data_IF_638338974711
#
_entry.id   IF_638338974711
#
_cell.length_a   1.000
_cell.length_b   1.000
_cell.length_c   1.000
_cell.angle_alpha   90.00
_cell.angle_beta   90.00
_cell.angle_gamma   90.00
#
_symmetry.space_group_name_H-M   'P 1'
#
loop_
_entity.id
_entity.type
_entity.pdbx_description
1 polymer ?
#
# COMPACT_ATOMS: atom_id res chain seq x y z
N UNK A 1 33.04 -66.65 -19.26
CA UNK A 1 34.00 -65.71 -19.83
C UNK A 1 33.98 -64.35 -19.76
N UNK A 2 34.91 -63.92 -19.18
CA UNK A 2 35.96 -62.80 -19.09
C UNK A 2 34.83 -61.30 -19.03
N UNK A 3 34.61 -60.55 -18.02
CA UNK A 3 35.41 -60.30 -17.33
C UNK A 3 35.30 -58.71 -16.11
N UNK A 4 35.49 -58.56 -15.38
CA UNK A 4 34.92 -57.38 -13.88
C UNK A 4 36.76 -56.53 -14.59
N UNK A 5 36.09 -55.55 -14.38
CA UNK A 5 37.50 -54.31 -13.80
C UNK A 5 36.74 -52.74 -14.22
N UNK A 6 37.02 -52.49 -12.85
CA UNK A 6 37.28 -50.98 -12.10
C UNK A 6 38.66 -50.60 -12.17
N UNK A 7 38.82 -49.09 -12.78
CA UNK A 7 39.91 -48.28 -12.38
C UNK A 7 39.64 -47.33 -11.82
N UNK A 8 40.24 -47.13 -10.61
CA UNK A 8 40.66 -45.80 -10.01
C UNK A 8 42.35 -46.00 -10.00
N UNK A 9 42.36 -44.88 -10.17
CA UNK A 9 43.50 -43.61 -10.20
C UNK A 9 43.90 -42.56 -9.27
N UNK A 10 44.81 -42.99 -7.93
CA UNK A 10 45.30 -41.89 -7.42
C UNK A 10 45.95 -40.69 -8.18
N UNK A 11 45.78 -39.19 -7.02
CA UNK A 11 46.35 -38.36 -7.86
C UNK A 11 47.77 -37.84 -7.73
N UNK A 12 48.25 -36.70 -8.36
CA UNK A 12 50.10 -36.17 -7.84
C UNK A 12 49.70 -34.99 -8.09
N UNK A 13 50.04 -34.02 -6.81
CA UNK A 13 50.57 -32.65 -6.50
C UNK A 13 51.70 -32.07 -7.65
N UNK A 14 51.62 -31.41 -7.88
CA UNK A 14 53.36 -30.77 -7.97
C UNK A 14 53.39 -29.38 -7.02
N UNK A 15 54.68 -29.17 -6.35
CA UNK A 15 55.14 -27.95 -5.54
C UNK A 15 55.71 -26.46 -6.19
N UNK A 16 55.75 -25.54 -5.36
CA UNK A 16 55.42 -24.28 -5.37
C UNK A 16 56.93 -23.38 -5.69
N UNK A 17 56.39 -21.96 -6.51
CA UNK A 17 57.72 -21.70 -6.44
C UNK A 17 57.67 -20.09 -7.20
N UNK A 18 57.57 -19.10 -6.43
CA UNK A 18 58.27 -17.33 -6.13
C UNK A 18 57.87 -16.52 -7.54
N UNK A 19 57.71 -15.32 -6.86
CA UNK A 19 57.98 -13.92 -7.51
C UNK A 19 57.78 -13.64 -8.73
N UNK A 20 57.46 -11.92 -8.36
CA UNK A 20 56.51 -11.57 -9.70
C UNK A 20 57.83 -10.77 -10.46
N UNK A 21 57.03 -10.56 -11.43
CA UNK A 21 57.08 -9.16 -11.95
C UNK A 21 56.35 -7.93 -12.47
N UNK A 22 55.88 -6.71 -12.29
CA UNK A 22 55.23 -5.82 -12.80
C UNK A 22 55.64 -5.80 -14.58
N UNK A 23 54.87 -5.60 -15.37
CA UNK A 23 54.93 -4.86 -16.74
C UNK A 23 53.70 -4.51 -17.61
N UNK A 24 53.41 -2.86 -17.51
CA UNK A 24 52.01 -2.14 -18.09
C UNK A 24 52.29 -3.15 -19.65
N UNK A 25 51.39 -2.93 -20.58
CA UNK A 25 52.02 -2.48 -22.02
C UNK A 25 51.31 -1.32 -22.29
N UNK A 26 51.86 -0.39 -22.73
CA UNK A 26 51.32 1.03 -23.21
C UNK A 26 50.61 1.24 -24.36
N UNK A 27 49.45 1.92 -24.67
CA UNK A 27 49.00 3.00 -25.22
C UNK A 27 49.56 2.53 -26.81
N UNK A 28 48.24 2.53 -27.44
CA UNK A 28 48.29 3.32 -28.95
C UNK A 28 47.45 4.65 -28.73
N UNK A 29 47.47 5.73 -29.29
CA UNK A 29 46.95 7.13 -29.68
C UNK A 29 45.10 6.66 -29.75
N UNK A 30 44.55 7.49 -29.75
CA UNK A 30 43.93 8.31 -30.90
C UNK A 30 42.12 7.76 -31.18
N UNK A 31 41.19 8.20 -30.72
CA UNK A 31 40.18 8.81 -31.26
C UNK A 31 38.80 9.20 -30.27
N UNK A 32 39.09 10.48 -30.23
CA UNK A 32 38.21 11.38 -29.20
C UNK A 32 36.80 11.16 -29.83
N UNK A 33 36.11 10.92 -29.59
CA UNK A 33 34.48 11.35 -29.79
C UNK A 33 34.37 12.57 -28.96
N UNK A 34 33.77 13.33 -29.12
CA UNK A 34 33.21 14.48 -28.51
C UNK A 34 31.70 14.74 -28.33
N UNK A 35 30.86 14.61 -27.49
CA UNK A 35 29.78 15.51 -26.97
C UNK A 35 29.10 16.05 -27.99
N UNK A 36 28.26 16.44 -28.76
CA UNK A 36 27.48 17.25 -29.59
C UNK A 36 26.84 17.80 -28.27
N UNK A 37 27.34 18.96 -27.29
CA UNK A 37 26.71 20.03 -26.95
C UNK A 37 25.91 21.25 -27.88
N UNK A 38 24.52 21.02 -28.08
CA UNK A 38 24.05 21.71 -28.40
C UNK A 38 23.34 23.06 -27.59
N UNK A 39 24.55 24.09 -28.00
CA UNK A 39 24.10 25.44 -28.02
C UNK A 39 22.67 25.89 -28.19
N UNK A 40 21.23 26.45 -27.56
CA UNK A 40 20.44 27.33 -27.44
C UNK A 40 20.66 28.32 -26.53
N UNK A 41 21.10 29.41 -26.92
CA UNK A 41 20.95 30.55 -26.31
C UNK A 41 19.83 30.79 -25.86
N UNK A 42 19.88 32.37 -24.80
CA UNK A 42 18.98 32.78 -23.83
C UNK A 42 17.56 33.48 -24.79
N UNK A 43 16.39 32.92 -24.10
CA UNK A 43 15.66 33.50 -24.84
C UNK A 43 14.76 34.53 -23.57
N UNK A 44 14.69 35.73 -23.25
CA UNK A 44 14.16 36.54 -22.46
C UNK A 44 12.64 36.36 -22.60
N UNK A 45 12.61 36.68 -21.21
CA UNK A 45 10.95 36.66 -20.86
C UNK A 45 9.83 36.59 -21.50
N UNK A 46 8.75 36.62 -21.44
CA UNK A 46 7.79 37.00 -21.35
C UNK A 46 6.39 36.24 -20.41
N UNK A 47 5.62 37.14 -19.43
CA UNK A 47 4.78 36.54 -18.71
C UNK A 47 3.64 37.48 -19.31
N UNK A 48 2.21 36.75 -19.49
CA UNK A 48 0.77 36.99 -19.98
C UNK A 48 -0.41 36.97 -19.36
N UNK A 49 -0.40 37.32 -18.66
CA UNK A 49 -2.55 37.28 -18.72
C UNK A 49 -2.76 38.63 -18.03
N UNK A 50 -4.59 38.68 -18.22
CA UNK A 50 -4.87 38.79 -19.32
C UNK A 50 -5.10 39.75 -19.82
N UNK A 51 -6.98 40.02 -20.26
CA UNK A 51 -7.82 40.82 -19.86
C UNK A 51 -9.05 40.69 -20.12
N UNK A 52 -9.74 41.38 -18.99
CA UNK A 52 -11.10 41.01 -18.39
C UNK A 52 -12.32 42.01 -19.41
N UNK A 53 -13.14 41.32 -19.50
CA UNK A 53 -14.38 42.85 -20.04
C UNK A 53 -14.89 42.81 -21.18
N UNK A 54 -16.15 42.97 -21.33
CA UNK A 54 -17.47 43.37 -22.19
C UNK A 54 -17.34 43.40 -23.58
N UNK A 55 -18.41 42.76 -23.69
CA UNK A 55 -20.23 43.37 -24.38
C UNK A 55 -20.26 43.24 -25.96
N UNK A 56 -20.89 42.99 -26.62
CA UNK A 56 -22.25 43.59 -27.67
C UNK A 56 -22.03 43.41 -29.03
N UNK A 57 -22.17 43.36 -29.76
CA UNK A 57 -23.95 42.80 -30.03
C UNK A 57 -24.46 42.66 -31.53
N UNK A 58 -25.16 41.38 -31.83
CA UNK A 58 -26.58 41.57 -32.29
C UNK A 58 -26.26 41.83 -33.98
N UNK A 59 -27.55 40.97 -34.49
CA UNK A 59 -28.34 41.31 -35.23
C UNK A 59 -29.03 39.91 -35.47
N UNK A 60 -29.83 39.97 -34.65
CA UNK A 60 -31.62 40.17 -35.09
C UNK A 60 -32.76 39.16 -35.80
N UNK A 61 -33.21 38.32 -35.34
CA UNK A 61 -34.68 38.79 -35.53
C UNK A 61 -35.30 38.02 -36.60
N UNK A 62 -36.49 37.08 -36.74
CA UNK A 62 -37.98 37.22 -36.23
C UNK A 62 -38.56 36.33 -36.80
N UNK A 63 -38.89 35.63 -35.78
CA UNK A 63 -40.49 34.51 -35.26
C UNK A 63 -40.93 34.17 -36.95
N UNK A 64 -41.87 32.95 -36.33
CA UNK A 64 -43.34 33.04 -35.90
C UNK A 64 -43.49 31.33 -36.25
N UNK A 65 -43.98 30.83 -35.41
CA UNK A 65 -45.12 29.59 -35.17
C UNK A 65 -46.20 29.07 -35.95
N UNK A 66 -46.76 28.07 -35.19
CA UNK A 66 -47.94 27.25 -35.25
C UNK A 66 -47.50 26.46 -36.31
N UNK A 67 -48.02 25.00 -36.52
CA UNK A 67 -49.01 24.43 -35.94
C UNK A 67 -49.11 22.79 -36.35
N UNK A 68 -49.68 21.68 -36.25
CA UNK A 68 -51.26 21.65 -36.13
C UNK A 68 -51.48 20.30 -35.91
N UNK A 69 -52.71 20.14 -35.03
CA UNK A 69 -53.73 19.05 -35.61
C UNK A 69 -53.43 17.37 -35.45
N UNK A 70 -53.93 16.88 -34.54
CA UNK A 70 -55.67 16.51 -33.83
C UNK A 70 -55.73 15.70 -32.67
N UNK A 71 -56.46 15.51 -32.00
CA UNK A 71 -58.06 15.52 -32.31
C UNK A 71 -59.05 16.16 -30.88
N UNK A 72 -60.37 16.39 -30.94
CA UNK A 72 -61.19 17.51 -30.47
C UNK A 72 -61.93 16.55 -29.91
N UNK A 73 -62.57 17.03 -29.19
CA UNK A 73 -63.74 17.46 -28.68
C UNK A 73 -64.26 17.90 -27.21
N UNK A 74 -64.88 18.49 -26.84
CA UNK A 74 -66.15 19.46 -27.00
C UNK A 74 -66.17 21.18 -25.94
N UNK A 75 -65.89 22.36 -27.11
CA UNK A 75 -66.71 23.18 -26.77
C UNK A 75 -66.81 23.79 -25.48
N UNK A 76 -65.98 25.03 -24.83
CA UNK A 76 -66.77 26.38 -24.46
C UNK A 76 -65.51 27.43 -23.83
N UNK A 77 -65.39 28.20 -24.82
CA UNK A 77 -64.62 29.29 -24.20
C UNK A 77 -65.31 31.37 -23.57
N UNK A 78 -64.98 31.99 -22.98
CA UNK A 78 -63.34 32.43 -22.54
C UNK A 78 -63.07 33.17 -20.96
N UNK A 79 -61.98 32.86 -20.66
CA UNK A 79 -61.05 34.18 -20.22
C UNK A 79 -61.81 34.44 -18.55
N UNK A 80 -61.05 34.65 -17.94
CA UNK A 80 -59.95 35.34 -16.83
C UNK A 80 -59.24 35.08 -16.15
N UNK A 81 -58.40 36.04 -16.19
CA UNK A 81 -56.73 35.69 -15.81
C UNK A 81 -56.55 35.18 -14.23
N UNK A 82 -55.97 34.07 -13.77
CA UNK A 82 -55.85 33.64 -12.72
C UNK A 82 -54.69 33.09 -12.75
N UNK A 83 -54.20 33.18 -12.06
CA UNK A 83 -52.59 33.13 -11.41
C UNK A 83 -51.92 31.35 -11.30
N UNK A 84 -50.87 30.96 -12.08
CA UNK A 84 -50.42 29.60 -11.69
C UNK A 84 -50.52 28.91 -10.64
N UNK A 85 -51.57 27.69 -10.94
CA UNK A 85 -52.23 27.14 -9.98
C UNK A 85 -51.21 26.76 -8.45
N UNK A 86 -51.82 27.38 -7.60
CA UNK A 86 -51.16 26.97 -6.62
C UNK A 86 -50.79 25.86 -5.79
N UNK A 87 -49.28 25.64 -5.62
CA UNK A 87 -49.24 24.33 -5.33
C UNK A 87 -49.68 23.41 -3.93
N UNK A 88 -50.04 22.14 -4.40
CA UNK A 88 -50.68 21.09 -3.60
C UNK A 88 -50.00 21.42 -1.92
N UNK A 89 -50.37 21.52 -0.61
CA UNK A 89 -49.98 21.84 0.02
C UNK A 89 -49.63 20.67 0.49
N UNK A 90 -50.22 19.12 0.41
CA UNK A 90 -49.65 17.90 0.55
C UNK A 90 -48.18 17.56 -0.18
N UNK A 91 -48.10 18.11 -1.77
CA UNK A 91 -47.16 17.66 -2.44
C UNK A 91 -45.98 18.32 -1.59
N UNK A 92 -46.05 19.94 -1.52
CA UNK A 92 -44.85 20.29 -0.75
C UNK A 92 -44.35 20.08 0.09
N UNK A 93 -45.51 19.42 1.33
CA UNK A 93 -45.14 18.61 2.56
C UNK A 93 -44.07 17.23 2.35
N UNK A 94 -44.75 16.42 1.47
CA UNK A 94 -43.92 15.22 1.01
C UNK A 94 -42.44 15.51 0.75
N UNK A 95 -42.38 16.61 -0.78
CA UNK A 95 -41.27 17.25 -0.92
C UNK A 95 -40.36 17.67 0.02
N UNK A 96 -40.59 18.60 0.93
CA UNK A 96 -40.09 18.92 2.25
C UNK A 96 -39.64 17.67 3.04
N UNK A 97 -40.34 17.07 3.51
CA UNK A 97 -40.24 15.37 3.77
C UNK A 97 -38.70 14.75 3.48
N UNK A 98 -39.47 14.31 2.43
CA UNK A 98 -38.25 13.80 1.53
C UNK A 98 -36.96 14.75 1.26
N UNK A 99 -36.93 15.53 0.59
CA UNK A 99 -35.59 16.22 0.86
C UNK A 99 -34.72 16.82 2.15
N UNK A 100 -35.46 17.17 3.35
CA UNK A 100 -35.30 16.77 4.47
C UNK A 100 -34.36 15.66 4.81
N UNK A 101 -35.10 14.25 4.86
CA UNK A 101 -35.00 12.83 4.88
C UNK A 101 -33.10 12.51 4.08
N UNK A 102 -33.44 12.64 2.83
CA UNK A 102 -32.35 12.82 1.84
C UNK A 102 -30.76 13.74 2.28
N UNK A 103 -31.06 14.61 2.76
CA UNK A 103 -30.38 15.64 3.01
C UNK A 103 -29.54 15.02 4.73
N UNK A 104 -30.89 14.68 5.27
CA UNK A 104 -29.85 14.05 6.98
C UNK A 104 -29.14 12.70 6.50
N UNK A 105 -29.66 11.65 5.28
CA UNK A 105 -28.66 10.57 5.12
C UNK A 105 -27.93 11.09 4.35
N UNK A 106 -27.61 11.81 3.56
CA UNK A 106 -26.40 11.98 3.05
C UNK A 106 -25.13 12.93 3.82
N UNK A 107 -26.04 13.65 4.74
CA UNK A 107 -24.71 14.33 5.80
C UNK A 107 -24.15 13.20 7.03
N UNK A 108 -25.68 12.63 6.95
CA UNK A 108 -25.01 11.12 7.65
C UNK A 108 -24.45 9.80 7.46
N UNK A 109 -24.25 9.73 6.01
CA UNK A 109 -23.32 9.09 5.08
C UNK A 109 -21.84 9.38 4.85
N UNK A 110 -21.48 10.82 5.32
CA UNK A 110 -20.60 11.94 4.90
C UNK A 110 -20.00 11.76 6.23
N UNK A 111 -20.78 11.55 7.14
CA UNK A 111 -20.01 11.80 8.52
C UNK A 111 -19.89 10.27 9.87
N UNK A 112 -20.99 9.55 9.07
CA UNK A 112 -20.82 8.29 9.28
C UNK A 112 -19.56 7.26 8.62
N UNK A 113 -18.57 7.81 8.58
CA UNK A 113 -17.36 6.73 7.69
C UNK A 113 -17.42 5.13 8.66
N UNK A 114 -18.16 4.12 8.59
CA UNK A 114 -18.29 3.61 9.66
C UNK A 114 -17.21 2.23 9.42
N UNK A 115 -15.86 3.01 9.26
CA UNK A 115 -15.09 2.00 8.90
C UNK A 115 -13.93 2.52 9.56
N UNK A 116 -13.54 3.34 9.90
CA UNK A 116 -12.15 3.59 11.10
C UNK A 116 -11.70 2.78 11.39
N UNK A 117 -11.12 1.57 11.64
CA UNK A 117 -10.77 0.77 12.10
C UNK A 117 -9.66 0.85 13.31
N UNK A 118 -10.48 1.05 14.43
CA UNK A 118 -9.45 1.53 16.00
C UNK A 118 -8.26 0.05 15.80
N UNK A 119 -6.97 0.84 16.86
CA UNK A 119 -5.76 0.39 17.05
C UNK A 119 -6.28 -1.07 17.62
N UNK A 120 -7.24 -0.59 18.46
CA UNK A 120 -7.96 -1.87 19.97
C UNK A 120 -8.83 -3.08 18.70
N UNK A 121 -9.06 -2.27 17.32
CA UNK A 121 -9.89 -3.33 16.57
C UNK A 121 -8.76 -4.63 15.86
N UNK A 122 -8.29 -3.89 15.27
CA UNK A 122 -7.25 -4.61 14.63
C UNK A 122 -5.98 -5.66 15.51
N UNK A 123 -6.12 -5.06 16.77
CA UNK A 123 -5.25 -6.03 17.90
C UNK A 123 -6.40 -7.09 18.11
N UNK A 124 -7.42 -6.93 18.29
CA UNK A 124 -8.61 -8.23 18.88
C UNK A 124 -8.92 -8.75 17.38
N UNK A 125 -8.60 -8.65 16.26
CA UNK A 125 -8.96 -9.85 15.32
C UNK A 125 -7.57 -9.89 14.75
N UNK A 126 -6.61 -10.01 14.73
CA UNK A 126 -5.40 -10.34 14.91
C UNK A 126 -5.17 -11.40 15.08
N UNK A 127 -4.71 -12.58 14.01
CA UNK A 127 -3.91 -13.93 14.72
C UNK A 127 -2.95 -14.17 15.14
N UNK A 128 -3.75 -14.86 16.54
CA UNK A 128 -2.88 -15.46 17.12
C UNK A 128 -1.33 -16.08 17.14
N UNK A 129 -0.50 -15.90 17.59
CA UNK A 129 0.89 -15.68 17.06
C UNK A 129 1.34 -16.87 16.90
N UNK A 130 0.74 -17.89 17.74
CA UNK A 130 1.27 -19.33 17.47
C UNK A 130 0.57 -20.24 16.63
N UNK A 131 -0.74 -19.85 16.23
CA UNK A 131 -1.45 -20.41 14.62
C UNK A 131 -0.97 -19.57 13.94
N UNK A 132 -0.45 -18.42 13.27
CA UNK A 132 0.55 -18.12 12.16
C UNK A 132 1.52 -18.38 11.70
N UNK A 133 2.29 -18.90 13.02
CA UNK A 133 3.69 -20.04 12.76
C UNK A 133 3.54 -21.22 12.42
N UNK A 134 2.14 -21.78 13.22
CA UNK A 134 1.79 -23.11 12.39
C UNK A 134 0.99 -23.34 11.18
N UNK A 135 0.15 -22.48 10.66
CA UNK A 135 -0.23 -22.09 9.37
C UNK A 135 -0.06 -22.21 7.70
N UNK A 136 1.51 -21.87 8.21
CA UNK A 136 2.42 -22.22 6.84
C UNK A 136 2.06 -20.79 5.81
N UNK A 137 1.42 -19.80 6.38
CA UNK A 137 1.17 -18.42 5.17
C UNK A 137 2.43 -17.84 6.04
N UNK A 138 2.67 -16.77 5.08
CA UNK A 138 3.59 -15.63 5.44
C UNK A 138 3.19 -14.70 6.39
N UNK A 139 3.86 -14.31 7.82
CA UNK A 139 2.91 -13.56 8.73
C UNK A 139 3.55 -12.03 8.98
N UNK A 140 2.89 -11.14 8.69
CA UNK A 140 3.59 -9.81 9.03
C UNK A 140 3.18 -9.74 10.97
N UNK A 141 4.59 -9.45 11.63
CA UNK A 141 4.21 -9.20 12.95
C UNK A 141 4.32 -7.38 13.24
N UNK A 142 3.11 -6.76 13.91
CA UNK A 142 3.06 -5.64 14.55
C UNK A 142 2.95 -5.81 15.61
N UNK A 143 4.52 -5.11 16.25
CA UNK A 143 4.93 -4.74 17.58
C UNK A 143 4.39 -3.20 18.45
N UNK A 144 3.10 -2.98 18.86
CA UNK A 144 2.53 -1.99 19.34
C UNK A 144 2.39 -1.69 20.79
N UNK A 145 1.65 -0.67 21.09
CA UNK A 145 1.34 -0.43 22.39
C UNK A 145 0.43 0.56 22.64
N UNK A 146 -0.43 0.50 23.52
CA UNK A 146 -2.05 1.50 23.52
C UNK A 146 -1.75 2.60 23.73
N UNK A 147 -0.46 3.11 24.00
CA UNK A 147 -0.16 4.45 24.43
C UNK A 147 0.32 4.75 23.18
N UNK A 148 0.77 4.17 22.07
CA UNK A 148 1.77 4.42 20.77
C UNK A 148 1.03 5.14 19.73
N UNK A 149 0.72 6.67 19.83
CA UNK A 149 -0.03 7.56 18.94
C UNK A 149 0.06 7.11 17.65
N UNK A 150 1.20 6.70 16.93
CA UNK A 150 1.93 6.38 15.51
C UNK A 150 0.99 5.41 15.32
N UNK A 151 1.20 4.45 15.88
CA UNK A 151 0.44 2.73 15.38
C UNK A 151 -1.29 3.33 15.73
N UNK A 152 -1.50 4.29 16.67
CA UNK A 152 -3.07 4.59 15.65
C UNK A 152 -3.16 5.19 14.92
N UNK A 153 -2.44 6.01 14.79
CA UNK A 153 -2.61 7.36 12.96
C UNK A 153 -2.65 6.21 12.49
N UNK A 154 -1.39 4.80 12.19
CA UNK A 154 -1.42 3.62 10.92
C UNK A 154 -2.53 3.00 10.96
N UNK A 155 -3.03 2.33 11.73
CA UNK A 155 -4.14 0.99 12.23
C UNK A 155 -5.49 1.55 11.10
N UNK A 156 -5.87 2.35 10.55
CA UNK A 156 -6.73 2.36 9.21
C UNK A 156 -6.23 1.78 8.01
N UNK A 157 -4.95 2.79 7.56
CA UNK A 157 -4.45 1.99 6.75
C UNK A 157 -3.96 0.83 6.59
N UNK A 158 -3.63 0.35 7.69
CA UNK A 158 -3.17 -0.88 8.43
C UNK A 158 -4.37 -1.93 7.99
N UNK A 159 -5.41 -1.76 8.39
CA UNK A 159 -6.54 -2.31 8.61
C UNK A 159 -6.48 -2.74 6.73
N UNK A 160 -6.95 -1.71 6.06
CA UNK A 160 -7.01 -1.97 4.58
C UNK A 160 -5.94 -2.84 3.76
N UNK A 161 -4.96 -2.73 4.30
CA UNK A 161 -4.06 -3.83 3.63
C UNK A 161 -4.65 -5.11 4.01
N UNK A 162 -4.54 -5.43 5.34
CA UNK A 162 -4.96 -6.47 6.23
C UNK A 162 -6.32 -7.10 5.32
N UNK A 163 -7.30 -6.37 5.01
CA UNK A 163 -8.79 -6.65 4.17
C UNK A 163 -8.57 -7.15 3.13
N UNK A 164 -7.25 -6.65 2.38
CA UNK A 164 -7.15 -7.43 1.08
C UNK A 164 -5.99 -8.92 1.03
N UNK A 165 -5.18 -8.39 2.23
CA UNK A 165 -4.36 -9.90 2.16
C UNK A 165 -4.56 -10.71 3.29
N UNK A 166 -5.66 -11.02 4.29
CA UNK A 166 -5.41 -11.62 5.17
C UNK A 166 -5.57 -13.26 4.86
N UNK A 167 -6.42 -13.17 3.70
CA UNK A 167 -6.41 -15.24 2.98
C UNK A 167 -4.90 -15.29 2.73
N UNK A 168 -3.90 -14.66 2.30
CA UNK A 168 -2.56 -15.10 1.98
C UNK A 168 -1.69 -14.46 2.67
N UNK A 169 -1.94 -13.43 3.52
CA UNK A 169 -0.72 -13.27 4.84
C UNK A 169 -1.34 -12.81 6.22
N UNK A 170 -0.87 -13.66 7.34
CA UNK A 170 -0.89 -13.76 8.38
C UNK A 170 -0.81 -11.90 8.73
N UNK A 171 -1.83 -11.41 10.02
CA UNK A 171 -1.08 -10.11 10.38
C UNK A 171 -1.81 -10.66 11.86
N UNK A 172 -0.43 -9.91 12.95
CA UNK A 172 -0.22 -10.71 14.06
C UNK A 172 0.63 -9.07 14.83
N UNK A 173 -0.59 -9.34 15.99
CA UNK A 173 -0.15 -7.77 16.36
C UNK A 173 0.12 -8.25 18.22
N UNK A 174 1.33 -7.95 18.61
CA UNK A 174 2.01 -8.32 19.84
C UNK A 174 1.89 -6.65 20.41
N UNK A 175 1.11 -6.90 21.43
CA UNK A 175 1.80 -5.44 23.07
C UNK A 175 2.56 -5.70 23.44
N UNK A 176 3.59 -4.63 23.21
CA UNK A 176 4.96 -4.63 24.05
C UNK A 176 4.87 -4.63 25.26
N UNK A 177 3.74 -3.90 25.97
CA UNK A 177 3.29 -3.97 27.62
C UNK A 177 2.75 -5.43 28.37
N UNK A 178 2.84 -6.34 27.55
CA UNK A 178 2.34 -7.69 27.87
C UNK A 178 3.76 -8.96 27.93
N UNK A 179 3.95 -8.78 29.13
CA UNK A 179 5.05 -9.56 29.85
C UNK A 179 5.27 -11.00 28.78
N UNK A 180 4.20 -11.69 28.47
CA UNK A 180 4.22 -13.14 27.36
C UNK A 180 5.04 -13.23 26.63
N UNK A 181 5.58 -11.29 25.93
CA UNK A 181 6.40 -11.12 24.58
C UNK A 181 7.44 -10.85 24.36
N UNK A 182 7.97 -10.93 25.75
CA UNK A 182 8.79 -10.29 26.24
C UNK A 182 10.48 -11.37 25.19
N UNK A 183 10.29 -12.17 25.34
CA UNK A 183 11.37 -13.61 24.53
C UNK A 183 11.19 -13.35 23.07
N UNK A 184 9.92 -12.80 22.25
CA UNK A 184 9.68 -12.50 20.95
C UNK A 184 10.26 -10.97 20.88
N UNK A 185 10.20 -10.24 21.59
CA UNK A 185 10.84 -8.16 21.36
C UNK A 185 11.96 -8.89 21.60
N UNK A 186 12.86 -9.86 22.52
CA UNK A 186 14.58 -9.85 22.45
C UNK A 186 15.06 -10.42 20.66
N UNK A 187 14.13 -11.43 20.38
CA UNK A 187 14.50 -12.28 19.04
C UNK A 187 14.26 -10.98 17.95
N UNK A 188 13.29 -10.79 18.48
CA UNK A 188 12.86 -9.68 16.81
C UNK A 188 13.48 -8.43 17.01
N UNK A 189 14.63 -8.26 18.15
CA UNK A 189 15.27 -6.95 18.17
C UNK A 189 14.48 -5.53 17.76
N UNK A 190 13.36 -5.84 19.18
CA UNK A 190 12.18 -4.30 19.55
C UNK A 190 13.01 -3.06 20.06
N UNK A 191 13.32 -2.30 19.40
CA UNK A 191 13.98 -1.13 20.27
C UNK A 191 12.67 -0.30 19.88
N UNK A 192 12.21 -0.05 19.26
CA UNK A 192 11.06 0.89 19.23
C UNK A 192 9.34 0.43 18.43
N UNK A 193 8.49 1.23 18.38
CA UNK A 193 7.32 0.97 17.84
C UNK A 193 6.36 1.98 17.20
N UNK A 194 5.96 2.22 16.16
CA UNK A 194 5.69 0.75 15.40
C UNK A 194 6.88 -0.21 15.05
N UNK A 195 7.05 -1.75 15.27
CA UNK A 195 7.72 -2.66 14.23
C UNK A 195 7.11 -3.55 13.66
N UNK A 196 7.46 -3.47 12.61
CA UNK A 196 6.70 -4.33 11.77
C UNK A 196 7.86 -5.72 11.21
N UNK A 197 8.06 -6.68 11.50
CA UNK A 197 8.57 -8.22 11.11
C UNK A 197 7.73 -8.38 10.04
N UNK A 198 8.60 -9.31 9.05
CA UNK A 198 8.17 -9.59 7.96
C UNK A 198 8.29 -11.21 7.58
N UNK A 199 7.60 -11.89 7.91
CA UNK A 199 8.41 -13.43 8.09
C UNK A 199 7.68 -14.63 6.95
N UNK A 200 8.40 -15.18 6.29
CA UNK A 200 8.43 -16.05 5.57
C UNK A 200 7.14 -17.37 6.17
N UNK A 201 6.91 -18.39 4.91
CA UNK A 201 5.78 -19.23 5.78
C UNK A 201 6.44 -20.21 6.59
N UNK A 202 7.76 -20.21 6.90
CA UNK A 202 8.82 -21.19 7.51
C UNK A 202 8.89 -20.21 8.95
N UNK A 203 8.68 -19.13 8.89
CA UNK A 203 8.59 -18.30 10.41
C UNK A 203 10.07 -17.31 10.30
N UNK A 204 10.68 -17.32 9.46
CA UNK A 204 12.18 -16.54 9.17
C UNK A 204 11.97 -15.56 8.67
N UNK A 205 12.82 -14.22 9.47
CA UNK A 205 12.81 -12.75 9.68
C UNK A 205 12.64 -12.68 8.12
N UNK A 206 12.52 -12.20 6.75
CA UNK A 206 13.28 -11.61 5.74
C UNK A 206 13.94 -10.25 5.97
N UNK A 207 12.89 -9.46 6.71
CA UNK A 207 13.18 -8.18 6.69
C UNK A 207 12.17 -7.40 8.03
N UNK A 208 12.45 -6.28 8.62
CA UNK A 208 11.54 -5.15 9.32
C UNK A 208 12.08 -4.16 9.16
N UNK A 209 10.96 -3.27 10.01
CA UNK A 209 10.68 -1.49 9.81
C UNK A 209 10.25 -1.21 11.29
N UNK A 210 11.30 -0.09 11.18
CA UNK A 210 11.08 0.45 12.71
C UNK A 210 10.35 1.70 12.68
N UNK A 211 9.19 1.97 13.12
CA UNK A 211 8.60 3.61 13.42
C UNK A 211 7.32 4.05 11.95
N UNK A 212 7.13 5.24 11.96
CA UNK A 212 6.43 5.40 10.85
C UNK A 212 6.40 4.90 9.40
N UNK A 213 5.34 4.14 8.70
CA UNK A 213 5.65 3.59 7.20
C UNK A 213 4.43 4.19 6.92
N UNK A 214 4.61 4.62 5.28
CA UNK A 214 3.49 5.07 4.67
C UNK A 214 3.08 3.52 4.22
N UNK A 215 1.37 4.08 4.23
CA UNK A 215 0.68 2.72 3.32
C UNK A 215 0.98 1.82 2.33
N UNK A 216 1.33 3.33 1.58
CA UNK A 216 2.03 2.31 -0.12
C UNK A 216 3.49 1.38 0.14
N UNK A 217 4.34 1.63 0.78
CA UNK A 217 5.59 0.58 1.54
C UNK A 217 4.91 -0.26 2.23
N UNK A 218 3.84 -0.25 3.06
CA UNK A 218 3.12 -1.15 4.08
C UNK A 218 2.92 -2.28 2.69
N UNK A 219 2.08 -2.00 2.08
CA UNK A 219 1.50 -2.76 0.75
C UNK A 219 2.23 -3.29 -0.03
N UNK A 220 3.45 -2.93 -0.45
CA UNK A 220 4.43 -3.28 -1.64
C UNK A 220 5.48 -4.33 -0.44
N UNK A 221 5.33 -3.96 1.14
CA UNK A 221 6.05 -5.05 1.85
C UNK A 221 4.88 -6.73 2.03
N UNK A 222 3.92 -6.07 1.60
CA UNK A 222 3.01 -7.23 1.96
C UNK A 222 2.86 -8.00 0.67
N UNK A 223 2.68 -7.29 -0.52
CA UNK A 223 2.99 -7.98 -1.87
C UNK A 223 3.91 -8.82 -1.95
N UNK A 224 4.92 -7.69 -1.95
CA UNK A 224 6.25 -9.34 -1.79
C UNK A 224 6.10 -10.48 -1.05
N UNK A 225 5.49 -10.34 -0.15
CA UNK A 225 5.60 -11.19 0.93
C UNK A 225 4.53 -12.06 0.54
N UNK A 226 2.91 -11.70 0.04
CA UNK A 226 2.29 -12.64 -0.48
C UNK A 226 2.95 -13.44 -1.64
N UNK A 227 3.58 -12.82 -2.75
CA UNK A 227 4.01 -13.64 -3.54
C UNK A 227 5.34 -14.69 -2.75
N UNK A 228 5.92 -14.53 -2.05
CA UNK A 228 6.78 -15.16 -1.39
C UNK A 228 8.67 -14.53 -1.96
N UNK A 229 8.28 -13.61 -2.39
CA UNK A 229 9.87 -12.89 -2.74
C UNK A 229 10.66 -12.66 -1.12
N UNK A 230 11.89 -13.21 -1.42
CA UNK A 230 12.96 -12.89 -0.04
C UNK A 230 12.97 -11.50 0.38
N UNK A 231 13.14 -11.07 -0.94
CA UNK A 231 13.46 -9.32 -0.65
C UNK A 231 12.11 -8.01 -0.50
N UNK A 232 12.17 -7.82 0.38
CA UNK A 232 11.08 -7.02 0.98
C UNK A 232 10.94 -5.85 0.73
N UNK A 233 10.99 -4.55 0.19
CA UNK A 233 11.45 -3.99 -1.03
C UNK A 233 11.69 -2.24 0.06
N UNK A 234 10.92 -2.27 1.18
CA UNK A 234 10.99 -1.25 2.02
C UNK A 234 11.05 -1.83 3.27
N UNK A 235 12.14 -3.03 3.73
CA UNK A 235 11.99 -3.16 4.60
C UNK A 235 13.91 -3.12 5.05
N UNK A 236 14.29 -2.79 6.03
CA UNK A 236 16.05 -3.03 6.46
C UNK A 236 16.03 -4.54 6.38
N UNK A 237 17.28 -5.29 5.70
CA UNK A 237 17.91 -6.48 5.21
C UNK A 237 18.04 -6.91 6.46
N UNK A 238 17.65 -8.06 7.83
CA UNK A 238 18.34 -8.35 8.47
C UNK A 238 19.49 -9.49 8.53
N UNK A 239 20.42 -8.22 8.70
CA UNK A 239 22.01 -8.67 8.89
C UNK A 239 22.18 -10.29 9.22
N UNK A 240 23.26 -10.93 8.23
CA UNK A 240 23.82 -12.03 8.35
C UNK A 240 24.79 -12.59 9.90
N UNK A 241 25.17 -11.23 10.33
CA UNK A 241 26.15 -10.97 11.16
C UNK A 241 25.94 -11.64 12.88
N UNK A 242 24.68 -11.52 12.84
CA UNK A 242 23.97 -12.38 14.48
C UNK A 242 23.60 -13.23 13.76
N UNK A 243 23.89 -14.60 14.21
CA UNK A 243 23.40 -15.82 13.27
C UNK A 243 22.11 -16.17 12.96
N UNK A 244 21.94 -16.06 11.35
CA UNK A 244 20.59 -16.57 11.00
C UNK A 244 19.88 -18.42 11.60
N UNK A 245 21.04 -18.86 12.28
CA UNK A 245 20.64 -20.40 13.19
C UNK A 245 20.02 -19.40 14.87
N UNK A 246 20.39 -18.52 15.30
CA UNK A 246 20.41 -18.11 16.14
C UNK A 246 19.01 -17.09 16.61
N UNK A 247 18.05 -16.89 15.28
CA UNK A 247 17.24 -16.13 14.84
C UNK A 247 16.26 -17.20 14.61
N UNK A 248 16.45 -18.25 14.56
CA UNK A 248 15.10 -18.90 14.59
C UNK A 248 14.10 -18.93 15.95
N UNK A 249 13.25 -17.95 15.28
CA UNK A 249 11.78 -17.69 16.26
C UNK A 249 11.03 -18.63 16.64
N UNK A 250 11.17 -19.55 15.92
CA UNK A 250 10.60 -20.91 16.31
C UNK A 250 11.64 -22.46 16.87
N UNK A 251 12.26 -21.89 17.44
CA UNK A 251 12.90 -23.19 18.34
C UNK A 251 12.10 -23.48 19.29
N UNK A 252 10.91 -24.48 18.91
CA UNK A 252 10.88 -25.33 20.17
C UNK A 252 11.58 -25.54 21.30
N UNK A 253 12.05 -24.62 22.20
CA UNK A 253 13.13 -25.20 23.02
C UNK A 253 12.19 -26.60 23.61
N UNK A 254 13.12 -28.05 23.50
CA UNK A 254 12.33 -28.97 24.64
C UNK A 254 13.44 -28.68 25.75
N UNK A 255 11.97 -29.22 26.68
CA UNK A 255 12.60 -28.93 28.68
C UNK A 255 13.11 -29.98 29.23
N UNK A 256 13.82 -30.89 28.12
CA UNK A 256 14.75 -31.75 28.13
C UNK A 256 16.00 -31.80 27.68
N UNK A 257 16.42 -30.85 27.08
CA UNK A 257 17.57 -30.48 26.25
C UNK A 257 18.96 -29.90 27.17
N UNK A 258 18.84 -30.40 28.08
CA UNK A 258 20.50 -30.00 29.06
C UNK A 258 21.18 -30.69 29.06
N UNK A 259 22.11 -31.23 28.62
CA UNK A 259 23.10 -32.31 28.98
C UNK A 259 24.35 -31.51 29.71
#
# INVERSE_FOLDING_TARGET
MASVASWRCSGFLPPPSLAGVSCCPRTPSSLRLRPRWGRRGPRTLACVAPPDSAEQQTDEQTVKDESTEEEAQTTSTPQDAGLPAVPNKDLNRRVALLSTLGAVALFASRRLNLTEASLKDLAANAVPYEEALSNGKPTVVEFYADWCEVCRELAPDIYQVEQRYKDRVNFVMLNVDNTRWEQELDEFGVEGIPHFAFLDKEGNEEGNVVGRLPKQYFLDNVVALASGDPNIPHARVVGQFSSAESRKVHQVADPRSHG
#
